data_IF_482217285402
#
_entry.id   IF_482217285402
#
_cell.length_a   1.000
_cell.length_b   1.000
_cell.length_c   1.000
_cell.angle_alpha   90.00
_cell.angle_beta   90.00
_cell.angle_gamma   90.00
#
_symmetry.space_group_name_H-M   'P 1'
#
loop_
_entity.id
_entity.type
_entity.pdbx_description
1 polymer ?
#
# COMPACT_ATOMS: atom_id res chain seq x y z
N UNK A 1 24.04 -13.42 13.54
CA UNK A 1 23.00 -12.38 12.27
C UNK A 1 22.93 -12.72 11.29
N UNK A 2 23.71 -13.63 10.54
CA UNK A 2 24.14 -14.26 9.08
C UNK A 2 22.73 -14.92 9.01
N UNK A 3 22.18 -15.91 9.21
CA UNK A 3 21.37 -17.20 9.24
C UNK A 3 19.92 -16.64 8.91
N UNK A 4 19.32 -15.58 10.43
CA UNK A 4 18.30 -14.73 10.22
C UNK A 4 18.51 -13.95 8.74
N UNK A 5 19.49 -12.91 8.38
CA UNK A 5 19.53 -12.53 6.97
C UNK A 5 19.62 -13.61 5.99
N UNK A 6 19.85 -14.26 5.80
CA UNK A 6 19.52 -15.18 5.00
C UNK A 6 18.00 -15.37 4.75
N UNK A 7 17.80 -16.30 5.85
CA UNK A 7 16.15 -16.19 6.04
C UNK A 7 15.01 -15.10 5.69
N UNK A 8 15.54 -14.34 5.75
CA UNK A 8 14.49 -12.44 5.64
C UNK A 8 14.87 -12.01 4.06
N UNK A 9 16.34 -12.44 3.52
CA UNK A 9 16.51 -12.54 2.09
C UNK A 9 15.63 -13.46 1.48
N UNK A 10 15.60 -14.77 1.40
CA UNK A 10 14.74 -15.60 0.83
C UNK A 10 13.52 -15.37 0.64
N UNK A 11 12.73 -14.65 1.89
CA UNK A 11 11.59 -14.32 1.83
C UNK A 11 10.84 -13.46 1.37
N UNK A 12 11.72 -12.29 1.40
CA UNK A 12 11.30 -11.05 0.37
C UNK A 12 11.92 -11.49 -1.33
N UNK A 13 12.47 -12.53 -1.84
CA UNK A 13 12.73 -13.11 -2.76
C UNK A 13 11.07 -13.67 -3.05
N UNK A 14 10.47 -14.89 -2.19
CA UNK A 14 9.24 -15.52 -2.21
C UNK A 14 8.30 -14.22 -2.21
N UNK A 15 8.67 -13.06 -1.50
CA UNK A 15 7.20 -12.28 -1.63
C UNK A 15 7.14 -11.20 -3.03
N UNK A 16 8.60 -10.94 -3.69
CA UNK A 16 8.77 -11.06 -5.06
C UNK A 16 7.96 -11.62 -6.03
N UNK A 17 8.14 -13.20 -6.03
CA UNK A 17 7.66 -13.91 -6.78
C UNK A 17 6.26 -14.44 -6.69
N UNK A 18 5.35 -13.94 -5.15
CA UNK A 18 4.11 -13.62 -5.31
C UNK A 18 3.91 -12.75 -5.83
N UNK A 19 4.68 -11.58 -5.65
CA UNK A 19 4.14 -10.20 -6.53
C UNK A 19 3.77 -10.46 -7.79
N UNK A 20 4.89 -10.75 -8.50
CA UNK A 20 4.84 -11.32 -10.14
C UNK A 20 3.66 -12.28 -10.56
N UNK A 21 3.29 -13.08 -9.37
CA UNK A 21 1.54 -13.77 -9.95
C UNK A 21 0.35 -12.58 -9.54
N UNK A 22 0.78 -12.10 -8.54
CA UNK A 22 -0.43 -11.36 -8.08
C UNK A 22 -0.71 -10.40 -9.86
N UNK A 23 -0.30 -9.70 -10.67
CA UNK A 23 -0.23 -9.04 -11.88
C UNK A 23 -0.88 -10.51 -12.76
N UNK A 24 -0.93 -11.66 -12.30
CA UNK A 24 -1.88 -12.58 -13.50
C UNK A 24 -2.65 -13.11 -13.15
N UNK A 25 -2.52 -13.08 -11.89
CA UNK A 25 -3.91 -13.61 -11.06
C UNK A 25 -5.47 -13.43 -10.61
N UNK A 26 -6.38 -14.28 -11.21
CA UNK A 26 -8.05 -13.63 -11.44
C UNK A 26 -8.07 -13.03 -9.87
N UNK A 27 -9.62 -12.22 -10.43
CA UNK A 27 -9.80 -11.37 -9.16
C UNK A 27 -9.93 -12.18 -8.15
N UNK A 28 -10.47 -13.55 -8.42
CA UNK A 28 -10.99 -14.31 -7.05
C UNK A 28 -9.87 -14.56 -6.09
N UNK A 29 -8.66 -15.16 -6.45
CA UNK A 29 -7.78 -15.23 -6.27
C UNK A 29 -6.59 -14.29 -5.62
N UNK A 30 -6.81 -13.28 -6.46
CA UNK A 30 -5.89 -12.07 -6.03
C UNK A 30 -6.34 -11.50 -4.77
N UNK A 31 -7.37 -11.34 -4.04
CA UNK A 31 -7.54 -11.59 -2.40
C UNK A 31 -6.68 -12.19 -1.70
N UNK A 32 -6.97 -13.53 -2.15
CA UNK A 32 -6.13 -14.30 -0.89
C UNK A 32 -4.55 -14.27 -1.03
N UNK A 33 -3.77 -13.97 -2.46
CA UNK A 33 -2.58 -13.96 -2.42
C UNK A 33 -2.25 -12.13 -2.33
N UNK A 34 -2.80 -11.37 -2.61
CA UNK A 34 -2.48 -9.57 -1.75
C UNK A 34 -2.60 -10.19 -0.34
N UNK A 35 -3.40 -11.13 0.46
CA UNK A 35 -3.42 -11.15 2.39
C UNK A 35 -1.67 -11.96 2.56
N UNK A 36 -1.83 -12.79 1.54
CA UNK A 36 -0.59 -13.40 1.78
C UNK A 36 0.73 -12.97 1.56
N UNK A 37 0.65 -11.84 0.68
CA UNK A 37 2.11 -11.06 0.41
C UNK A 37 1.78 -9.93 1.33
N UNK A 38 0.85 -9.67 2.14
CA UNK A 38 0.83 -8.78 3.33
C UNK A 38 1.14 -9.47 4.73
N UNK A 39 0.46 -10.62 4.89
CA UNK A 39 1.32 -11.40 6.22
C UNK A 39 2.68 -11.61 5.90
N UNK A 40 3.08 -11.86 4.64
CA UNK A 40 4.33 -12.14 4.57
C UNK A 40 5.54 -10.70 4.59
N UNK A 41 4.71 -9.77 4.26
CA UNK A 41 5.85 -8.37 4.31
C UNK A 41 5.67 -8.19 6.08
N UNK A 42 4.49 -8.24 7.12
CA UNK A 42 4.55 -8.29 8.41
C UNK A 42 5.58 -9.03 8.95
N UNK A 43 5.83 -10.24 8.45
CA UNK A 43 6.53 -11.34 9.17
C UNK A 43 7.99 -10.94 8.88
N UNK A 44 8.33 -10.42 7.33
CA UNK A 44 9.39 -9.53 7.37
C UNK A 44 10.01 -8.26 8.32
N UNK A 45 8.92 -7.67 8.12
CA UNK A 45 9.47 -6.55 9.36
C UNK A 45 9.71 -6.79 10.42
N UNK A 46 8.57 -8.06 11.76
CA UNK A 46 9.39 -8.24 12.75
C UNK A 46 10.61 -9.03 12.58
N UNK A 47 10.89 -9.33 11.54
CA UNK A 47 12.49 -10.68 11.51
C UNK A 47 13.66 -8.66 11.03
N UNK A 48 13.19 -8.06 10.52
CA UNK A 48 13.83 -6.71 10.63
C UNK A 48 14.39 -6.43 11.44
N UNK A 49 13.33 -5.81 12.02
CA UNK A 49 13.54 -5.40 13.76
C UNK A 49 14.06 -5.83 14.61
N UNK A 50 14.27 -7.26 14.70
CA UNK A 50 15.25 -8.65 15.16
C UNK A 50 16.58 -8.14 14.66
N UNK A 51 16.65 -8.54 13.40
CA UNK A 51 18.18 -8.40 13.17
C UNK A 51 19.08 -7.18 13.24
N UNK A 52 17.84 -5.59 13.34
CA UNK A 52 18.39 -4.47 13.82
C UNK A 52 19.07 -4.72 15.01
N UNK A 53 18.76 -4.91 15.62
CA UNK A 53 19.31 -5.14 17.55
C UNK A 53 20.45 -5.94 17.39
N UNK A 54 20.24 -7.23 16.21
CA UNK A 54 21.42 -7.65 16.27
C UNK A 54 22.65 -7.20 15.78
N UNK A 55 22.52 -6.48 14.52
CA UNK A 55 23.52 -5.88 13.95
C UNK A 55 23.90 -5.03 15.05
N UNK A 56 23.24 -4.38 16.31
CA UNK A 56 23.75 -3.42 16.65
C UNK A 56 24.97 -4.08 17.87
N UNK A 57 24.63 -4.96 18.53
CA UNK A 57 24.99 -5.96 18.92
C UNK A 57 26.72 -7.01 18.63
N UNK A 58 26.86 -6.62 17.45
CA UNK A 58 28.02 -7.24 16.58
C UNK A 58 29.17 -6.08 16.74
N UNK A 59 30.59 -6.69 17.05
CA UNK A 59 31.45 -6.21 16.96
C UNK A 59 31.91 -4.59 15.80
N UNK A 60 32.68 -3.80 16.38
CA UNK A 60 32.49 -2.43 15.22
C UNK A 60 33.01 -2.79 13.90
N UNK A 61 34.10 -3.83 13.65
CA UNK A 61 34.45 -4.12 12.39
C UNK A 61 33.77 -4.50 11.41
N UNK A 62 32.39 -5.28 12.02
CA UNK A 62 31.23 -6.41 11.05
C UNK A 62 30.23 -5.31 11.24
N UNK A 63 30.03 -4.55 12.24
CA UNK A 63 28.61 -3.38 12.52
C UNK A 63 28.41 -2.73 11.31
N UNK A 64 29.28 -2.22 10.42
CA UNK A 64 28.96 -1.56 8.86
C UNK A 64 28.36 -2.02 7.93
N UNK A 65 28.84 -3.33 7.66
CA UNK A 65 28.41 -4.24 7.12
C UNK A 65 27.09 -4.86 7.68
N UNK A 66 26.87 -5.16 8.49
CA UNK A 66 25.51 -5.81 9.08
C UNK A 66 24.19 -4.69 9.06
N UNK A 67 25.21 -3.17 8.86
CA UNK A 67 23.81 -2.30 8.48
C UNK A 67 23.73 -2.05 7.26
N UNK A 68 24.65 -2.08 6.49
CA UNK A 68 24.55 -2.03 5.21
C UNK A 68 23.01 -3.12 4.82
N UNK A 69 23.28 -4.29 5.02
CA UNK A 69 22.67 -5.18 5.01
C UNK A 69 20.96 -5.11 5.53
N UNK A 70 20.90 -4.49 6.70
CA UNK A 70 19.65 -4.57 7.46
C UNK A 70 18.93 -2.98 5.93
N UNK A 71 20.15 -2.24 5.87
CA UNK A 71 19.55 -0.89 5.48
C UNK A 71 19.11 -1.40 4.08
N UNK A 72 19.57 -2.50 3.47
CA UNK A 72 19.25 -2.46 1.73
C UNK A 72 17.92 -3.33 1.86
N UNK A 73 17.58 -4.54 2.95
CA UNK A 73 16.39 -4.96 2.83
C UNK A 73 15.37 -4.32 3.65
N UNK A 74 16.25 -3.36 4.82
CA UNK A 74 14.52 -2.09 4.57
C UNK A 74 13.60 -1.50 3.52
N UNK A 75 14.70 -1.30 2.41
CA UNK A 75 14.86 -0.37 1.23
C UNK A 75 13.56 -1.80 0.04
N UNK A 76 14.24 -2.79 0.13
CA UNK A 76 13.02 -3.72 -0.58
C UNK A 76 12.18 -3.90 -0.12
N UNK A 77 11.98 -3.86 1.03
CA UNK A 77 10.62 -4.54 2.09
C UNK A 77 9.53 -3.21 1.43
N UNK A 78 10.11 -1.65 1.67
CA UNK A 78 9.36 -0.26 1.26
C UNK A 78 9.04 -0.67 0.25
N UNK A 79 9.99 -1.23 -0.57
CA UNK A 79 10.20 -1.00 -2.54
C UNK A 79 8.19 -2.13 -2.98
N UNK A 80 8.42 -3.75 -2.17
CA UNK A 80 7.01 -4.18 -2.05
C UNK A 80 5.71 -3.38 -1.64
N UNK A 81 6.29 -2.97 -0.12
CA UNK A 81 4.95 -2.66 0.17
C UNK A 81 4.07 -1.36 -0.34
N UNK A 82 5.08 -0.29 -0.96
CA UNK A 82 4.40 0.98 -2.29
C UNK A 82 4.20 -0.30 -3.75
N UNK A 83 4.58 -1.18 -4.19
CA UNK A 83 4.19 -1.64 -5.06
C UNK A 83 2.71 -2.34 -4.66
N UNK A 84 2.46 -2.71 -4.00
CA UNK A 84 1.52 -3.27 -3.26
C UNK A 84 0.30 -2.78 -3.08
N UNK A 85 0.42 -1.38 -2.61
CA UNK A 85 -0.52 -0.27 -2.82
C UNK A 85 -0.84 0.11 -4.03
N UNK A 86 0.31 0.48 -4.73
CA UNK A 86 0.47 1.02 -6.19
C UNK A 86 -0.82 -0.40 -6.91
N UNK A 87 -0.92 -1.12 -6.91
CA UNK A 87 -1.55 -2.45 -7.57
C UNK A 87 -3.13 -2.43 -6.88
N UNK A 88 -3.05 -2.08 -5.63
CA UNK A 88 -4.63 -2.21 -5.24
C UNK A 88 -5.35 -0.68 -5.42
N UNK A 89 -4.54 0.56 -5.13
CA UNK A 89 -4.74 1.77 -5.90
C UNK A 89 -4.96 1.66 -7.35
N UNK A 90 -4.33 1.21 -8.35
CA UNK A 90 -4.58 0.63 -9.78
C UNK A 90 -6.07 -0.01 -9.33
N UNK A 91 -6.30 -0.95 -9.09
CA UNK A 91 -7.49 -1.68 -8.83
C UNK A 91 -8.59 -1.07 -8.86
N UNK A 92 -8.57 -0.29 -7.89
CA UNK A 92 -9.71 0.42 -6.94
C UNK A 92 -9.97 1.45 -7.85
N UNK A 93 -8.78 2.41 -8.48
CA UNK A 93 -9.62 3.18 -9.64
C UNK A 93 -10.26 2.26 -11.11
N UNK A 94 -9.32 1.20 -11.42
CA UNK A 94 -10.01 0.61 -12.28
C UNK A 94 -11.82 -0.25 -12.26
N UNK A 95 -12.20 -0.12 -10.82
CA UNK A 95 -13.40 -0.17 -10.60
C UNK A 95 -14.01 0.81 -10.45
N UNK A 96 -14.05 1.91 -10.01
CA UNK A 96 -14.34 3.33 -9.81
C UNK A 96 -14.67 4.18 -11.36
N UNK A 97 -13.44 3.37 -11.84
CA UNK A 97 -14.00 3.94 -13.19
C UNK A 97 -15.14 3.38 -14.40
N UNK A 98 -15.06 2.08 -13.74
CA UNK A 98 -16.42 1.26 -14.59
C UNK A 98 -17.04 1.62 -13.84
N UNK A 99 -17.52 1.38 -12.41
CA UNK A 99 -19.09 1.98 -12.35
C UNK A 99 -19.06 3.74 -12.19
N UNK A 100 -18.49 4.52 -12.57
CA UNK A 100 -18.68 5.97 -13.23
C UNK A 100 -19.07 5.76 -14.35
N UNK A 101 -18.47 4.69 -15.50
CA UNK A 101 -18.91 4.45 -16.89
C UNK A 101 -20.37 3.89 -16.77
N UNK A 102 -20.61 2.97 -16.44
CA UNK A 102 -21.66 2.05 -15.81
C UNK A 102 -23.23 3.22 -15.56
N UNK A 103 -22.90 4.45 -14.82
CA UNK A 103 -23.19 5.22 -14.33
C UNK A 103 -23.79 6.28 -15.01
N UNK A 104 -22.65 6.80 -15.40
CA UNK A 104 -23.01 7.86 -16.97
C UNK A 104 -23.92 7.38 -18.47
N UNK A 105 -23.72 5.61 -18.59
CA UNK A 105 -24.54 4.85 -19.49
C UNK A 105 -25.93 4.84 -18.88
N UNK A 106 -26.34 4.71 -17.91
CA UNK A 106 -27.44 4.47 -17.16
C UNK A 106 -28.24 5.79 -17.02
N UNK A 107 -27.32 7.45 -17.30
CA UNK A 107 -27.98 8.56 -17.46
C UNK A 107 -28.13 9.32 -18.58
N UNK A 108 -27.89 8.45 -19.76
CA UNK A 108 -27.76 8.87 -20.87
C UNK A 108 -29.33 8.74 -22.06
N UNK A 109 -30.64 8.75 -20.93
CA UNK A 109 -31.63 9.24 -21.78
C UNK A 109 -33.15 9.08 -20.33
N UNK A 110 -32.53 11.02 -20.11
CA UNK A 110 -33.42 11.67 -20.17
C UNK A 110 -33.36 13.00 -20.76
N UNK A 111 -34.35 12.97 -21.72
CA UNK A 111 -34.13 13.88 -22.90
C UNK A 111 -34.26 15.31 -22.37
N UNK A 112 -33.45 16.23 -22.97
CA UNK A 112 -33.67 17.68 -22.66
C UNK A 112 -35.04 18.08 -23.00
N UNK A 113 -35.86 18.16 -21.46
CA UNK A 113 -37.81 18.85 -21.95
C UNK A 113 -37.48 20.07 -20.73
N UNK A 114 -36.79 19.58 -19.46
CA UNK A 114 -36.92 20.54 -17.95
C UNK A 114 -35.83 21.58 -17.65
N UNK A 115 -35.48 22.65 -18.99
CA UNK A 115 -34.80 23.84 -18.72
C UNK A 115 -36.04 24.98 -18.80
N UNK A 116 -36.93 24.95 -18.53
CA UNK A 116 -37.67 26.20 -18.39
C UNK A 116 -38.35 26.54 -17.24
N UNK A 117 -38.13 27.47 -16.41
CA UNK A 117 -38.44 27.83 -15.08
C UNK A 117 -37.35 27.52 -13.81
N UNK A 118 -36.65 28.59 -13.31
CA UNK A 118 -37.43 29.80 -12.71
C UNK A 118 -37.14 29.65 -11.16
N UNK A 119 -36.21 30.91 -10.90
CA UNK A 119 -35.75 31.16 -9.49
C UNK A 119 -34.99 30.55 -8.97
N UNK A 120 -34.45 31.44 -7.82
CA UNK A 120 -34.01 32.54 -6.83
C UNK A 120 -33.47 32.45 -5.71
N UNK A 121 -32.64 32.52 -5.17
CA UNK A 121 -32.36 33.21 -3.50
C UNK A 121 -31.80 31.45 -3.11
N UNK A 122 -30.67 31.60 -2.65
CA UNK A 122 -29.82 32.54 -1.44
C UNK A 122 -30.23 31.57 -0.05
N UNK A 123 -28.43 31.37 0.49
CA UNK A 123 -28.64 31.23 2.27
C UNK A 123 -28.47 29.56 2.79
N UNK A 124 -27.85 29.29 3.46
CA UNK A 124 -26.44 29.82 4.14
C UNK A 124 -26.68 28.48 5.51
N UNK A 125 -25.23 28.36 5.93
CA UNK A 125 -25.15 27.73 7.41
C UNK A 125 -24.95 26.22 7.39
N UNK A 126 -24.02 25.50 7.80
CA UNK A 126 -23.39 25.26 8.80
C UNK A 126 -23.78 23.16 9.12
N UNK A 127 -22.64 22.67 9.55
CA UNK A 127 -22.19 21.57 9.82
C UNK A 127 -22.72 20.30 10.03
N UNK A 128 -21.62 19.48 9.53
CA UNK A 128 -21.63 17.87 10.56
C UNK A 128 -19.77 18.04 10.87
N UNK A 129 -19.78 18.26 12.02
CA UNK A 129 -17.96 17.33 12.81
C UNK A 129 -18.42 16.08 12.60
N UNK A 130 -17.16 15.87 13.02
CA UNK A 130 -16.80 14.58 14.54
C UNK A 130 -15.57 13.48 13.56
N UNK A 131 -14.32 13.28 13.82
CA UNK A 131 -13.89 13.13 14.79
C UNK A 131 -13.56 11.40 13.49
N UNK A 132 -12.17 11.06 13.26
CA UNK A 132 -11.56 9.77 13.17
C UNK A 132 -10.16 10.04 12.75
N UNK A 133 -9.10 10.33 12.72
CA UNK A 133 -8.19 10.00 13.56
C UNK A 133 -6.92 9.42 13.24
N UNK A 134 -6.19 10.26 13.99
CA UNK A 134 -4.94 10.49 14.07
C UNK A 134 -4.20 9.23 12.82
N UNK A 135 -3.19 9.41 12.52
CA UNK A 135 -1.89 8.81 11.39
C UNK A 135 -1.00 9.92 10.94
N UNK A 136 -0.26 9.73 12.29
CA UNK A 136 1.12 10.43 12.58
C UNK A 136 1.82 10.24 10.93
N UNK A 137 2.11 10.92 9.88
CA UNK A 137 3.17 11.77 9.29
C UNK A 137 4.86 11.76 10.14
N UNK A 138 5.60 10.06 10.46
CA UNK A 138 6.60 10.04 11.11
C UNK A 138 7.23 10.71 9.68
N UNK A 139 7.62 11.93 8.90
CA UNK A 139 8.47 11.88 7.87
C UNK A 139 9.70 12.70 8.43
N UNK A 140 11.29 11.37 8.37
CA UNK A 140 12.39 11.64 9.18
C UNK A 140 12.93 11.00 8.20
N UNK A 141 14.05 11.30 7.57
CA UNK A 141 14.57 12.69 7.32
C UNK A 141 15.78 12.59 6.27
N UNK A 142 15.77 13.35 5.68
CA UNK A 142 17.33 13.30 4.49
C UNK A 142 18.40 14.55 5.12
N UNK A 143 19.18 13.59 4.93
CA UNK A 143 20.68 14.28 4.81
C UNK A 143 20.97 13.80 3.13
#
# INVERSE_FOLDING_TARGET
MEPLYQQTHKQVHEVQSHMGRLETADKQSLHLVENEIQASIDQIFSRLERLEILSSKEPPNKRQNAKLRVDQLKYDVQHLQSALRNFQHRRYAREQQERQREELLSRTFTTNVSQARGGGLQALGRSWGLELGSLSFVFFGSV
#
